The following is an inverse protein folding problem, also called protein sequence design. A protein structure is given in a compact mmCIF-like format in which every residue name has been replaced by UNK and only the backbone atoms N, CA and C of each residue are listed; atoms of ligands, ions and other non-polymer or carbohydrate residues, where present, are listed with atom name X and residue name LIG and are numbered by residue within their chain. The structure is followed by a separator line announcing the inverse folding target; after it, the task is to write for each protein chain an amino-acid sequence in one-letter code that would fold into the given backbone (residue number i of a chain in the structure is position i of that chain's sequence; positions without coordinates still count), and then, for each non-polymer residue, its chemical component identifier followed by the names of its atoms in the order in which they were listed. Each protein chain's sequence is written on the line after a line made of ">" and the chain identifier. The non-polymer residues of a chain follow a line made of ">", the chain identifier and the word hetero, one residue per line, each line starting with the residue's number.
data_IF_207914410051
#
_entry.id   IF_207914410051
#
_cell.length_a   1.000
_cell.length_b   1.000
_cell.length_c   1.000
_cell.angle_alpha   90.00
_cell.angle_beta   90.00
_cell.angle_gamma   90.00
#
_symmetry.space_group_name_H-M   'P 1'
#
loop_
_entity.id
_entity.type
_entity.pdbx_description
1 polymer ?
#
# COMPACT_ATOMS: atom_id res chain seq x y z
N UNK A 1 -1.81 -8.73 21.25
CA UNK A 1 -0.71 -9.18 20.71
C UNK A 1 -1.28 -10.35 19.14
N UNK A 2 -1.57 -11.87 19.33
CA UNK A 2 -2.15 -12.13 18.97
C UNK A 2 -3.12 -11.77 17.89
N UNK A 3 -4.51 -11.31 19.16
CA UNK A 3 -5.75 -11.14 18.44
C UNK A 3 -5.61 -9.76 17.40
N UNK A 4 -4.54 -8.71 18.04
CA UNK A 4 -4.16 -7.54 16.72
C UNK A 4 -3.55 -8.01 15.49
N UNK A 5 -2.84 -9.05 15.91
CA UNK A 5 -2.10 -8.87 13.94
C UNK A 5 -3.50 -9.76 13.46
N UNK A 6 -4.22 -10.68 13.97
CA UNK A 6 -5.09 -11.85 13.79
C UNK A 6 -6.09 -9.90 12.80
N UNK A 7 -6.54 -9.37 13.57
CA UNK A 7 -7.49 -8.13 13.17
C UNK A 7 -6.73 -7.13 11.85
N UNK A 8 -5.52 -7.00 11.84
CA UNK A 8 -5.12 -6.09 10.86
C UNK A 8 -4.90 -7.25 9.36
N UNK A 9 -4.78 -8.61 9.59
CA UNK A 9 -4.43 -8.79 8.55
C UNK A 9 -6.60 -9.22 8.02
N UNK A 10 -7.24 -9.50 9.01
CA UNK A 10 -8.92 -9.20 8.14
C UNK A 10 -9.22 -8.25 7.91
N UNK A 11 -8.37 -7.17 8.35
CA UNK A 11 -9.25 -5.54 7.82
C UNK A 11 -8.21 -5.39 6.33
N UNK A 12 -7.04 -6.20 5.97
CA UNK A 12 -6.24 -6.07 5.42
C UNK A 12 -5.18 -4.46 5.07
N UNK A 13 -5.57 -4.01 6.71
CA UNK A 13 -4.18 -2.69 6.76
C UNK A 13 -3.62 -3.03 8.45
N UNK A 14 -2.49 -2.36 8.16
CA UNK A 14 -1.54 -2.07 9.10
C UNK A 14 -1.68 -0.31 9.69
N UNK A 15 -0.81 0.39 10.43
CA UNK A 15 -0.20 1.45 10.06
C UNK A 15 0.51 1.78 11.07
N UNK A 16 1.60 2.03 11.03
CA UNK A 16 2.75 2.22 11.64
C UNK A 16 3.55 3.44 11.51
N UNK A 17 3.82 4.14 12.66
CA UNK A 17 4.82 5.40 13.02
C UNK A 17 6.54 4.66 12.86
N UNK A 18 7.10 5.49 11.72
CA UNK A 18 8.57 4.84 11.84
C UNK A 18 9.19 6.52 11.81
N UNK A 19 10.64 6.41 12.81
CA UNK A 19 11.46 7.32 12.79
C UNK A 19 12.67 6.68 12.03
N UNK A 20 13.15 7.85 11.26
CA UNK A 20 14.39 7.80 10.23
C UNK A 20 14.80 8.89 10.80
N UNK A 21 16.00 8.62 11.56
CA UNK A 21 16.93 10.29 11.50
C UNK A 21 16.30 11.20 12.07
N UNK A 22 16.17 12.49 12.12
CA UNK A 22 15.27 13.85 12.37
C UNK A 22 13.81 13.76 11.69
N UNK A 23 13.42 12.55 10.31
CA UNK A 23 12.46 12.74 10.42
C UNK A 23 11.13 11.80 10.47
N UNK A 24 9.60 12.04 10.93
CA UNK A 24 8.81 10.80 11.47
C UNK A 24 7.80 10.29 9.83
N UNK A 25 7.73 9.29 9.78
CA UNK A 25 6.90 8.72 8.83
C UNK A 25 5.64 8.19 9.14
N UNK A 26 4.66 8.34 8.69
CA UNK A 26 3.06 7.53 8.89
C UNK A 26 3.17 6.50 7.98
N UNK A 27 3.48 5.32 8.37
CA UNK A 27 3.18 4.21 7.23
C UNK A 27 2.10 3.32 7.25
N UNK A 28 0.98 3.78 6.21
CA UNK A 28 0.09 2.39 6.02
C UNK A 28 0.29 1.77 5.11
N UNK A 29 0.42 0.22 5.59
CA UNK A 29 0.96 -1.05 5.06
C UNK A 29 -0.77 -1.34 3.93
N UNK A 30 -1.31 -1.85 3.07
CA UNK A 30 -2.67 -2.17 2.86
C UNK A 30 -2.13 -3.22 1.79
N UNK A 31 -3.21 -4.39 2.05
CA UNK A 31 -3.22 -5.38 1.64
C UNK A 31 -2.83 -5.74 -0.10
N UNK A 32 -2.62 -6.64 -0.46
CA UNK A 32 -2.58 -6.89 -1.87
C UNK A 32 -3.04 -7.55 -2.21
N UNK A 33 -4.04 -8.38 -1.50
CA UNK A 33 -5.26 -9.32 -1.90
C UNK A 33 -6.10 -8.69 -2.73
N UNK A 34 -6.70 -9.59 -3.92
CA UNK A 34 -6.84 -8.80 -5.03
C UNK A 34 -8.75 -8.08 -4.80
N UNK A 35 -9.09 -9.19 -4.27
CA UNK A 35 -10.56 -8.52 -3.71
C UNK A 35 -10.35 -7.35 -2.85
N UNK A 36 -9.09 -6.82 -1.97
CA UNK A 36 -9.16 -5.42 -1.24
C UNK A 36 -8.31 -4.01 -2.09
N UNK A 37 -7.92 -4.53 -3.38
CA UNK A 37 -7.30 -3.73 -4.16
C UNK A 37 -8.36 -2.17 -4.79
N UNK A 38 -9.60 -2.94 -4.66
CA UNK A 38 -10.40 -1.53 -5.19
C UNK A 38 -10.99 0.07 -3.77
N UNK A 39 -10.26 -1.15 -2.76
CA UNK A 39 -10.09 -0.27 -1.70
C UNK A 39 -8.49 1.08 -1.14
N UNK A 40 -7.68 0.59 -2.53
CA UNK A 40 -6.24 1.18 -2.00
C UNK A 40 -6.19 3.06 -2.40
N UNK A 41 -7.81 2.83 -3.91
CA UNK A 41 -7.91 4.73 -3.90
C UNK A 41 -8.28 5.47 -2.74
N UNK A 42 -8.98 4.95 -1.27
CA UNK A 42 -9.08 5.40 -0.13
C UNK A 42 -7.81 5.64 0.99
N UNK A 43 -6.49 5.35 0.35
CA UNK A 43 -5.42 5.62 1.08
C UNK A 43 -4.47 6.35 0.08
N UNK A 44 -5.10 7.20 -1.34
CA UNK A 44 -3.81 7.65 -1.92
C UNK A 44 -4.54 9.79 -1.53
N UNK A 45 -5.49 9.90 -0.90
CA UNK A 45 -5.99 11.43 -0.38
C UNK A 45 -4.75 11.70 1.04
N UNK A 46 -4.37 12.74 0.60
CA UNK A 46 -3.26 13.45 1.85
C UNK A 46 -1.44 12.50 1.86
N UNK A 47 -1.31 11.33 0.60
CA UNK A 47 -0.43 10.62 0.47
C UNK A 47 0.84 11.39 -0.13
N UNK A 48 1.92 11.64 1.25
CA UNK A 48 2.86 12.40 0.90
C UNK A 48 4.21 11.49 -0.18
N UNK A 49 3.86 10.07 -0.14
CA UNK A 49 4.55 8.64 -1.11
C UNK A 49 3.92 7.59 -1.37
N UNK A 50 4.31 6.92 -2.41
CA UNK A 50 4.05 5.62 -2.72
C UNK A 50 5.01 4.93 -2.32
N UNK A 51 5.27 3.89 -1.93
CA UNK A 51 5.85 2.41 -1.83
C UNK A 51 5.10 1.54 -2.57
N UNK A 52 5.94 0.90 -3.78
CA UNK A 52 5.23 0.06 -3.96
C UNK A 52 6.33 -1.16 -3.99
N UNK A 53 5.70 -2.46 -3.25
CA UNK A 53 6.45 -3.49 -3.22
C UNK A 53 6.20 -4.67 -4.35
N UNK A 54 7.86 -4.90 -4.96
CA UNK A 54 7.01 -6.58 -6.04
C UNK A 54 8.16 -7.18 -5.56
N UNK A 55 7.57 -8.33 -5.76
CA UNK A 55 8.50 -9.54 -5.57
C UNK A 55 9.44 -9.90 -6.82
N UNK A 56 10.16 -9.82 -6.64
CA UNK A 56 11.82 -9.71 -7.71
C UNK A 56 11.83 -11.41 -8.28
N UNK A 57 11.44 -12.37 -7.53
CA UNK A 57 11.40 -13.95 -7.55
C UNK A 57 10.09 -14.08 -8.38
N UNK A 58 9.05 -13.66 -8.81
CA UNK A 58 7.56 -13.86 -8.64
C UNK A 58 7.72 -13.28 -10.42
N UNK A 59 8.22 -13.72 -11.73
CA UNK A 59 8.69 -13.18 -13.32
C UNK A 59 7.39 -13.45 -13.37
N UNK A 60 6.64 -14.06 -13.19
CA UNK A 60 5.14 -14.73 -13.72
C UNK A 60 4.22 -13.15 -13.53
N UNK A 61 4.61 -12.76 -12.45
CA UNK A 61 3.19 -11.56 -11.83
C UNK A 61 3.36 -10.39 -12.23
N UNK A 62 5.27 -10.02 -13.09
CA UNK A 62 5.57 -8.63 -13.28
C UNK A 62 5.05 -8.03 -13.95
N UNK A 63 4.20 -8.69 -15.24
CA UNK A 63 3.32 -8.11 -16.02
C UNK A 63 1.99 -7.77 -15.00
N UNK A 64 1.47 -8.15 -14.14
CA UNK A 64 0.34 -7.82 -13.60
C UNK A 64 0.71 -6.63 -12.19
N UNK A 65 1.84 -6.62 -11.51
CA UNK A 65 2.85 -5.74 -10.54
C UNK A 65 2.48 -4.27 -11.55
N UNK A 66 2.72 -4.41 -12.92
CA UNK A 66 3.00 -2.90 -13.59
C UNK A 66 1.91 -2.54 -13.72
N UNK A 67 0.78 -3.79 -14.52
CA UNK A 67 -0.79 -3.09 -14.63
C UNK A 67 -1.14 -2.31 -13.22
N UNK A 68 -0.94 -2.92 -12.20
CA UNK A 68 -1.83 -2.40 -10.85
C UNK A 68 -0.57 -1.29 -10.19
N UNK A 69 0.61 -0.87 -10.40
CA UNK A 69 1.22 0.37 -10.79
C UNK A 69 1.01 1.47 -11.42
N UNK A 70 0.40 0.97 -12.65
CA UNK A 70 0.06 2.34 -13.38
C UNK A 70 -1.59 2.72 -12.94
N UNK A 71 -2.16 1.99 -12.28
CA UNK A 71 -3.43 1.97 -11.59
C UNK A 71 -3.40 3.17 -10.36
N UNK A 72 -2.26 2.72 -9.39
CA UNK A 72 -1.97 3.44 -8.45
C UNK A 72 -1.39 4.46 -8.50
N UNK A 73 -0.23 4.50 -9.83
CA UNK A 73 0.13 6.31 -10.55
C UNK A 73 -1.06 7.29 -11.07
N UNK A 74 -1.95 6.39 -11.26
CA UNK A 74 -3.38 7.38 -11.93
C UNK A 74 -3.64 7.85 -10.65
N UNK A 75 -4.14 6.91 -9.95
CA UNK A 75 -5.09 7.83 -8.47
C UNK A 75 -4.59 8.41 -7.68
N UNK A 76 -3.11 8.32 -7.26
CA UNK A 76 -2.19 9.33 -6.65
C UNK A 76 -2.59 10.49 -7.46
N UNK A 77 -2.10 10.35 -8.77
CA UNK A 77 -2.06 11.87 -9.70
C UNK A 77 -3.51 12.50 -9.34
N UNK A 78 -4.61 11.82 -9.49
CA UNK A 78 -5.86 12.35 -9.39
C UNK A 78 -6.16 13.07 -8.19
N UNK A 79 -5.56 12.32 -6.62
CA UNK A 79 -5.90 12.74 -5.11
C UNK A 79 -4.96 14.15 -5.12
N UNK A 80 -3.78 13.95 -5.92
CA UNK A 80 -3.20 15.86 -6.09
C UNK A 80 -3.98 17.07 -7.02
N UNK A 81 -5.20 16.90 -7.32
CA UNK A 81 -5.62 17.90 -8.17
C UNK A 81 -7.17 18.13 -7.66
#
# INVERSE_FOLDING_TARGET
>A
MCDDISLMLLLGFNVEKVQYKNVMFTVWDVGGQEKLRPLWRHYFNNTDGLIYVVDSLDRERIGKAKAEFHVCRLSVRAAYR
#
